data_IF_049187759054
#
_entry.id   IF_049187759054
#
_cell.length_a   1.000
_cell.length_b   1.000
_cell.length_c   1.000
_cell.angle_alpha   90.00
_cell.angle_beta   90.00
_cell.angle_gamma   90.00
#
_symmetry.space_group_name_H-M   'P 1'
#
loop_
_entity.id
_entity.type
_entity.pdbx_description
1 polymer ?
#
# COMPACT_ATOMS: atom_id res chain seq x y z
N UNK A 1 5.75 4.28 -3.63
CA UNK A 1 5.70 3.26 -4.78
C UNK A 1 4.89 3.69 -6.13
N UNK A 2 5.62 3.22 -6.94
CA UNK A 2 4.90 2.93 -8.40
C UNK A 2 5.04 1.98 -9.16
N UNK A 3 3.50 1.61 -9.20
CA UNK A 3 2.91 0.45 -9.82
C UNK A 3 2.70 0.97 -11.57
N UNK A 4 2.73 0.11 -12.46
CA UNK A 4 2.29 0.11 -14.03
C UNK A 4 2.03 -1.32 -14.08
N UNK A 5 0.57 -1.40 -15.29
CA UNK A 5 0.58 -2.57 -15.64
C UNK A 5 -0.01 -1.89 -17.25
N UNK A 6 1.04 -2.17 -18.27
CA UNK A 6 0.93 -1.34 -19.57
C UNK A 6 -0.01 -1.53 -20.59
N UNK A 7 -0.40 -3.29 -20.48
CA UNK A 7 -0.88 -3.92 -20.87
C UNK A 7 -2.45 -3.81 -20.55
N UNK A 8 -2.99 -3.26 -19.45
CA UNK A 8 -4.41 -2.95 -19.18
C UNK A 8 -4.24 -1.24 -19.18
N UNK A 9 -3.03 -0.75 -18.69
CA UNK A 9 -3.40 0.97 -19.00
C UNK A 9 -3.63 0.99 -17.70
N UNK A 10 -3.19 0.48 -16.80
CA UNK A 10 -2.88 0.61 -15.53
C UNK A 10 -2.25 1.64 -14.71
N UNK A 11 -2.00 2.45 -14.05
CA UNK A 11 -0.87 3.21 -13.23
C UNK A 11 -1.35 3.71 -11.82
N UNK A 12 -0.64 3.20 -10.85
CA UNK A 12 -0.61 3.59 -9.05
C UNK A 12 0.52 4.29 -8.70
N UNK A 13 0.56 5.81 -8.32
CA UNK A 13 1.80 6.06 -7.53
C UNK A 13 1.10 6.32 -6.71
N UNK A 14 1.88 6.18 -5.16
CA UNK A 14 1.67 6.04 -3.61
C UNK A 14 2.87 6.57 -2.99
N UNK A 15 2.76 7.03 -1.57
CA UNK A 15 3.34 6.91 -0.37
C UNK A 15 2.74 6.97 0.67
N UNK A 16 3.79 6.23 1.58
CA UNK A 16 3.27 5.76 2.65
C UNK A 16 4.51 6.27 3.88
N UNK A 17 3.87 7.34 5.23
CA UNK A 17 4.96 7.09 6.60
C UNK A 17 3.84 6.05 7.65
N UNK A 18 4.96 5.02 8.03
CA UNK A 18 4.17 3.97 8.64
C UNK A 18 3.86 4.70 10.52
N UNK A 19 3.24 4.75 11.20
CA UNK A 19 3.42 5.34 12.80
C UNK A 19 2.88 3.72 13.28
N UNK A 20 3.31 3.49 14.22
CA UNK A 20 3.50 2.23 14.89
C UNK A 20 3.06 3.01 16.56
N UNK A 21 1.76 2.26 17.07
CA UNK A 21 1.57 2.78 18.40
C UNK A 21 1.12 1.40 19.24
N UNK A 22 1.41 1.36 20.29
CA UNK A 22 0.82 0.09 21.70
C UNK A 22 -0.28 1.09 22.40
N UNK A 23 -1.24 0.54 22.97
CA UNK A 23 -2.16 1.11 23.44
C UNK A 23 -3.07 -0.92 24.19
N UNK A 24 -2.27 -1.46 24.32
CA UNK A 24 -3.29 -2.40 24.90
C UNK A 24 -3.36 -3.73 23.21
N UNK A 25 -3.09 -2.90 22.29
CA UNK A 25 -2.93 -3.32 20.87
C UNK A 25 -1.95 -2.96 20.27
N UNK A 26 -1.70 -3.23 18.82
CA UNK A 26 -0.67 -2.68 18.03
C UNK A 26 -1.62 -2.66 16.83
N UNK A 27 -1.28 -1.15 16.70
CA UNK A 27 -1.80 0.02 15.88
C UNK A 27 -0.87 0.40 15.03
N UNK A 28 -0.92 0.23 13.55
CA UNK A 28 -0.31 0.47 12.44
C UNK A 28 -1.20 1.55 11.90
N UNK A 29 -0.89 3.13 11.70
CA UNK A 29 -1.32 4.33 11.34
C UNK A 29 -0.69 4.23 10.00
N UNK A 30 -1.33 4.27 8.43
CA UNK A 30 -0.60 4.90 7.68
C UNK A 30 -0.98 6.07 7.03
N UNK A 31 0.06 6.89 6.65
CA UNK A 31 -0.48 8.49 6.53
C UNK A 31 0.80 8.73 4.61
N UNK A 32 -0.64 9.06 4.08
CA UNK A 32 -0.64 9.39 2.63
C UNK A 32 -1.15 8.76 1.94
N UNK A 33 -1.34 8.73 0.61
CA UNK A 33 -2.32 8.14 -0.46
C UNK A 33 -1.87 7.72 -1.36
N UNK A 34 -2.61 6.74 -2.42
CA UNK A 34 -2.10 6.35 -3.74
C UNK A 34 -2.86 6.95 -4.09
N UNK A 35 -2.41 7.44 -5.93
CA UNK A 35 -3.34 8.14 -7.07
C UNK A 35 -3.05 6.81 -7.90
N UNK A 36 -4.63 6.39 -8.31
CA UNK A 36 -4.57 5.42 -9.22
C UNK A 36 -5.24 5.65 -10.78
N UNK A 37 -4.41 5.40 -11.93
CA UNK A 37 -5.14 5.98 -13.26
C UNK A 37 -5.42 5.05 -14.00
N UNK A 38 -6.48 5.14 -14.54
CA UNK A 38 -7.05 3.98 -15.64
C UNK A 38 -6.57 4.89 -16.70
N UNK A 39 -6.17 4.58 -18.01
CA UNK A 39 -5.91 5.05 -19.05
C UNK A 39 -7.40 4.98 -20.04
N UNK A 40 -7.97 3.91 -19.78
CA UNK A 40 -9.33 3.53 -20.14
C UNK A 40 -10.14 5.11 -20.30
N UNK A 41 -10.37 5.14 -19.31
CA UNK A 41 -11.31 5.88 -18.94
C UNK A 41 -11.04 7.57 -18.95
N UNK A 42 -9.62 6.97 -18.71
CA UNK A 42 -9.06 8.67 -18.59
C UNK A 42 -9.43 9.05 -16.87
N UNK A 43 -9.69 8.48 -16.39
CA UNK A 43 -9.95 8.48 -14.83
C UNK A 43 -8.74 8.70 -13.74
N UNK A 44 -9.04 9.23 -12.57
CA UNK A 44 -7.74 9.29 -11.62
C UNK A 44 -8.66 9.10 -10.30
N UNK A 45 -8.19 8.16 -9.54
CA UNK A 45 -9.08 7.79 -7.99
C UNK A 45 -8.19 8.03 -7.35
N UNK A 46 -7.97 9.12 -5.96
CA UNK A 46 -7.67 9.12 -4.83
C UNK A 46 -7.94 8.09 -3.93
N UNK A 47 -6.72 6.68 -3.41
CA UNK A 47 -7.02 5.45 -2.38
C UNK A 47 -6.57 6.27 -1.04
N UNK A 48 -7.33 5.76 -0.11
CA UNK A 48 -6.75 5.88 1.23
C UNK A 48 -5.83 4.61 1.84
N UNK A 49 -4.91 5.08 2.32
CA UNK A 49 -3.79 4.10 2.82
C UNK A 49 -5.04 3.73 4.92
N UNK A 50 -6.11 2.54 4.53
CA UNK A 50 -5.89 2.34 5.62
C UNK A 50 -5.32 1.63 7.00
N UNK A 51 -5.89 2.01 8.11
CA UNK A 51 -5.32 1.64 9.61
C UNK A 51 -5.44 0.18 9.64
N UNK A 52 -4.60 -0.27 10.18
CA UNK A 52 -4.71 -1.41 10.39
C UNK A 52 -4.14 -2.25 12.08
N UNK A 53 -4.65 -2.54 12.89
CA UNK A 53 -4.95 -2.93 14.06
C UNK A 53 -4.30 -4.62 14.17
N UNK A 54 -3.23 -4.88 14.91
CA UNK A 54 -2.98 -6.48 15.16
C UNK A 54 -3.80 -6.90 16.67
N UNK A 55 -4.49 -7.68 16.03
CA UNK A 55 -5.76 -8.18 17.60
C UNK A 55 -4.97 -9.24 17.67
N UNK A 56 -5.52 -9.92 19.29
CA UNK A 56 -5.52 -11.11 19.07
C UNK A 56 -4.44 -11.37 20.88
N UNK A 57 -3.78 -10.67 20.55
CA UNK A 57 -2.66 -10.39 21.69
C UNK A 57 -2.64 -11.54 23.03
N UNK A 58 -3.72 -10.69 23.59
CA UNK A 58 -4.66 -11.60 24.73
C UNK A 58 -4.47 -13.42 24.46
N UNK A 59 -4.91 -13.93 23.26
CA UNK A 59 -4.85 -15.54 23.20
C UNK A 59 -4.22 -15.59 22.74
N UNK A 60 -3.16 -15.28 22.20
CA UNK A 60 -1.87 -15.41 21.48
C UNK A 60 -2.46 -15.62 19.90
N UNK A 61 -3.06 -15.29 19.21
CA UNK A 61 -3.87 -15.81 17.80
C UNK A 61 -3.76 -14.47 17.17
N UNK A 62 -2.71 -13.83 16.96
CA UNK A 62 -2.91 -12.61 15.89
C UNK A 62 -3.33 -12.52 15.09
N UNK A 63 -3.96 -11.45 14.38
CA UNK A 63 -4.54 -11.53 12.84
C UNK A 63 -4.66 -10.02 13.00
N UNK A 64 -4.62 -9.31 11.80
CA UNK A 64 -4.29 -7.47 11.29
C UNK A 64 -5.85 -7.72 11.00
N UNK A 65 -6.77 -6.47 11.28
CA UNK A 65 -7.86 -6.33 11.34
C UNK A 65 -7.89 -4.45 10.56
N UNK A 66 -8.09 -4.09 9.62
CA UNK A 66 -8.70 -2.55 8.97
C UNK A 66 -9.76 -2.39 9.66
N UNK A 67 -9.54 -1.21 10.32
CA UNK A 67 -10.69 -0.30 10.62
C UNK A 67 -10.81 1.05 10.54
N UNK A 68 -11.81 1.63 10.89
CA UNK A 68 -12.05 2.86 10.33
C UNK A 68 -13.40 3.20 9.75
N UNK A 69 -13.22 4.81 8.70
CA UNK A 69 -14.05 5.24 7.50
C UNK A 69 -13.06 5.75 6.63
N UNK A 70 -13.21 5.31 5.17
CA UNK A 70 -12.51 5.68 4.53
C UNK A 70 -13.28 6.47 3.03
N UNK A 71 -12.70 7.04 2.16
CA UNK A 71 -13.04 7.80 1.18
C UNK A 71 -12.76 7.31 0.13
N UNK A 72 -13.05 6.77 -1.37
CA UNK A 72 -12.28 6.78 -2.07
C UNK A 72 -13.28 8.50 -3.38
N UNK A 73 -12.38 8.29 -3.87
CA UNK A 73 -12.66 9.90 -4.59
C UNK A 73 -12.43 9.61 -6.06
N UNK A 74 -12.87 9.85 -7.42
CA UNK A 74 -12.31 9.87 -8.29
C UNK A 74 -13.00 11.06 -9.27
N UNK A 75 -12.08 11.17 -10.35
CA UNK A 75 -12.26 12.62 -11.63
C UNK A 75 -13.45 13.03 -11.75
N UNK A 76 -14.17 11.67 -12.16
CA UNK A 76 -15.69 11.88 -12.61
C UNK A 76 -16.37 12.59 -12.08
N UNK A 77 -16.00 12.66 -10.93
CA UNK A 77 -17.31 13.04 -9.82
C UNK A 77 -17.90 12.05 -9.13
N UNK A 78 -17.37 10.89 -9.11
CA UNK A 78 -17.86 9.59 -8.19
C UNK A 78 -16.86 9.55 -7.17
N UNK A 79 -17.88 9.04 -5.80
CA UNK A 79 -17.12 8.66 -5.01
C UNK A 79 -17.19 7.09 -4.02
N UNK A 80 -16.91 6.55 -3.16
CA UNK A 80 -16.94 5.69 -2.34
C UNK A 80 -17.01 5.91 -1.05
N UNK A 81 -17.47 5.59 0.15
CA UNK A 81 -17.74 5.31 1.48
C UNK A 81 -17.59 4.18 1.88
N UNK A 82 -15.98 3.84 2.56
CA UNK A 82 -16.14 2.42 3.16
C UNK A 82 -15.63 2.52 4.59
N UNK A 83 -16.50 1.86 5.42
CA UNK A 83 -16.42 1.32 6.54
C UNK A 83 -16.08 -0.06 6.77
N UNK A 84 -14.92 -0.22 7.75
CA UNK A 84 -14.49 -1.30 8.56
C UNK A 84 -14.93 -1.52 9.83
N UNK A 85 -15.64 -2.84 9.91
CA UNK A 85 -16.00 -3.23 11.11
C UNK A 85 -15.02 -4.43 11.42
N UNK A 86 -14.81 -4.46 12.80
CA UNK A 86 -14.24 -5.66 13.49
C UNK A 86 -15.02 -6.54 14.49
N UNK A 87 -14.38 -7.50 14.82
CA UNK A 87 -14.41 -8.12 16.19
C UNK A 87 -14.98 -6.98 17.02
N UNK A 88 -15.81 -7.25 18.17
CA UNK A 88 -16.36 -6.34 19.14
C UNK A 88 -15.75 -7.29 20.06
N UNK A 89 -15.82 -7.00 21.32
CA UNK A 89 -15.36 -7.47 22.78
C UNK A 89 -16.22 -8.88 22.95
N UNK A 90 -17.56 -8.21 22.65
CA UNK A 90 -18.70 -10.15 22.72
C UNK A 90 -19.56 -10.30 21.75
N UNK A 91 -19.36 -9.32 20.52
CA UNK A 91 -20.09 -9.55 19.11
C UNK A 91 -19.34 -8.90 17.66
N UNK A 92 -19.81 -9.59 16.78
CA UNK A 92 -18.90 -9.14 15.65
C UNK A 92 -17.67 -10.05 15.04
N UNK A 93 -18.49 -9.88 13.54
CA UNK A 93 -17.62 -11.01 12.80
C UNK A 93 -16.18 -9.97 12.48
N UNK A 94 -15.15 -10.82 12.36
CA UNK A 94 -13.60 -10.23 11.78
C UNK A 94 -13.49 -9.75 10.29
N UNK A 95 -12.78 -9.05 9.66
CA UNK A 95 -12.94 -8.41 8.63
C UNK A 95 -14.24 -7.83 7.93
N UNK A 96 -15.66 -7.76 8.64
CA UNK A 96 -16.60 -7.17 7.47
C UNK A 96 -16.55 -5.75 7.63
N UNK A 97 -16.92 -5.22 6.51
CA UNK A 97 -17.37 -3.90 5.92
C UNK A 97 -18.44 -3.87 4.69
N UNK A 98 -18.50 -2.44 4.99
CA UNK A 98 -20.00 -1.89 4.51
C UNK A 98 -19.69 -0.73 3.28
N UNK A 99 -19.95 -0.41 2.05
CA UNK A 99 -19.39 0.26 1.17
C UNK A 99 -20.36 0.61 0.56
N UNK A 100 -20.66 2.19 0.11
CA UNK A 100 -21.52 2.75 -0.74
C UNK A 100 -20.99 3.48 -1.78
N UNK A 101 -21.58 3.39 -2.93
CA UNK A 101 -20.87 4.13 -4.25
C UNK A 101 -21.80 5.66 -4.55
N UNK A 102 -21.84 6.61 -4.81
CA UNK A 102 -22.37 7.79 -4.84
C UNK A 102 -21.66 8.95 -5.83
N UNK A 103 -22.40 9.78 -6.44
CA UNK A 103 -22.09 10.90 -6.95
C UNK A 103 -21.95 12.11 -6.12
N UNK A 104 -20.65 12.93 -5.87
CA UNK A 104 -20.81 13.59 -5.17
C UNK A 104 -21.67 14.60 -4.89
N UNK A 105 -22.49 15.18 -6.29
CA UNK A 105 -23.40 16.02 -5.94
C UNK A 105 -25.02 15.28 -5.57
N UNK A 106 -25.23 14.36 -5.74
CA UNK A 106 -25.95 13.58 -4.81
C UNK A 106 -25.52 12.57 -3.87
N UNK A 107 -25.17 13.10 -2.50
CA UNK A 107 -24.12 11.98 -2.04
C UNK A 107 -25.18 10.90 -0.99
N UNK A 108 -26.41 11.73 -0.71
CA UNK A 108 -27.80 10.78 -0.38
C UNK A 108 -28.23 9.68 -1.11
N UNK A 109 -27.86 9.88 -2.64
CA UNK A 109 -28.18 8.98 -3.46
C UNK A 109 -26.96 7.77 -4.13
N UNK A 110 -27.34 6.28 -3.53
CA UNK A 110 -26.43 5.13 -3.55
C UNK A 110 -26.89 4.86 -4.97
N UNK A 111 -25.65 4.45 -5.71
CA UNK A 111 -25.33 4.01 -6.43
C UNK A 111 -25.65 2.45 -6.42
N UNK A 112 -24.51 1.91 -5.51
CA UNK A 112 -23.98 0.38 -5.14
C UNK A 112 -23.91 1.04 -4.08
N UNK A 113 -24.36 -0.17 -3.34
CA UNK A 113 -24.18 -0.97 -1.79
C UNK A 113 -23.61 -2.10 -1.67
N UNK A 114 -21.93 -1.87 -1.11
CA UNK A 114 -21.00 -2.87 -1.15
C UNK A 114 -21.20 -3.74 0.27
N UNK A 115 -21.32 -5.07 0.93
CA UNK A 115 -21.10 -5.42 2.08
C UNK A 115 -21.16 -6.91 1.92
N UNK A 116 -19.84 -7.19 3.13
CA UNK A 116 -19.31 -8.48 3.27
C UNK A 116 -18.02 -8.38 4.38
N UNK A 117 -17.52 -9.62 3.95
CA UNK A 117 -16.31 -10.36 4.85
C UNK A 117 -14.83 -9.72 3.68
N UNK A 118 -14.53 -8.61 3.98
CA UNK A 118 -13.07 -8.69 2.54
C UNK A 118 -12.39 -10.16 2.62
N UNK A 119 -11.84 -10.45 3.43
CA UNK A 119 -11.15 -11.95 3.18
C UNK A 119 -11.71 -13.24 2.48
N UNK A 120 -13.54 -13.13 2.58
CA UNK A 120 -13.90 -14.39 2.43
C UNK A 120 -14.71 -13.99 0.94
N UNK A 121 -16.06 -13.26 1.49
CA UNK A 121 -16.66 -12.60 0.17
C UNK A 121 -17.38 -11.72 0.14
N UNK A 122 -18.12 -11.00 -0.41
CA UNK A 122 -19.35 -9.63 -0.26
C UNK A 122 -19.89 -9.35 -1.56
N UNK A 123 -21.05 -8.73 -1.17
CA UNK A 123 -22.01 -8.48 -2.21
C UNK A 123 -22.38 -6.97 -2.83
N UNK A 124 -22.46 -7.17 -3.95
CA UNK A 124 -23.06 -5.76 -4.53
C UNK A 124 -24.09 -5.55 -5.08
N UNK A 125 -24.89 -4.52 -4.36
CA UNK A 125 -26.37 -4.03 -4.48
C UNK A 125 -26.61 -3.12 -5.26
N UNK A 126 -27.32 -3.28 -6.51
CA UNK A 126 -28.08 -1.47 -6.70
C UNK A 126 -28.39 -1.13 -5.37
N UNK A 127 -28.54 0.26 -5.70
CA UNK A 127 -28.21 1.06 -3.97
C UNK A 127 -29.82 1.62 -4.01
N UNK A 128 -31.02 1.69 -5.46
CA UNK A 128 -32.15 2.16 -5.62
C UNK A 128 -32.85 0.58 -4.79
N UNK A 129 -32.43 -0.48 -5.74
CA UNK A 129 -33.61 -1.75 -5.56
C UNK A 129 -33.23 -2.81 -4.87
N UNK A 130 -32.28 -2.69 -4.39
CA UNK A 130 -31.54 -3.44 -3.52
C UNK A 130 -31.35 -4.93 -3.96
N UNK A 131 -31.42 -5.02 -5.45
CA UNK A 131 -31.11 -6.26 -6.19
C UNK A 131 -29.63 -6.62 -5.76
N UNK A 132 -29.23 -8.15 -5.92
CA UNK A 132 -28.19 -8.40 -5.49
C UNK A 132 -27.50 -8.22 -7.10
N UNK A 133 -26.89 -7.64 -7.50
CA UNK A 133 -25.90 -7.34 -9.40
C UNK A 133 -24.77 -8.33 -8.91
N UNK A 134 -24.06 -8.95 -8.17
CA UNK A 134 -22.84 -9.29 -7.80
C UNK A 134 -22.34 -10.27 -6.58
N UNK A 135 -21.85 -11.02 -6.89
CA UNK A 135 -21.26 -11.79 -5.19
C UNK A 135 -20.01 -12.15 -5.53
N UNK A 136 -18.95 -11.61 -5.29
CA UNK A 136 -18.05 -11.54 -4.90
C UNK A 136 -17.25 -12.73 -4.25
N UNK A 137 -16.01 -13.53 -4.63
CA UNK A 137 -15.77 -14.85 -3.73
C UNK A 137 -14.24 -14.57 -3.66
N UNK A 138 -13.29 -14.33 -2.86
CA UNK A 138 -12.08 -13.70 -2.69
C UNK A 138 -11.71 -15.38 -2.88
N UNK A 139 -11.50 -16.82 -2.94
CA UNK A 139 -10.55 -17.37 -3.24
C UNK A 139 -11.41 -18.20 -4.30
N UNK A 140 -12.48 -17.82 -5.13
CA UNK A 140 -12.80 -18.46 -6.33
C UNK A 140 -11.80 -18.40 -7.61
N UNK A 141 -11.24 -19.33 -8.00
CA UNK A 141 -9.86 -19.33 -9.29
C UNK A 141 -10.00 -17.96 -9.92
N UNK A 142 -11.10 -17.52 -10.86
CA UNK A 142 -10.94 -16.77 -11.70
C UNK A 142 -10.48 -15.00 -10.80
N UNK A 143 -10.70 -15.04 -9.66
CA UNK A 143 -10.34 -14.07 -8.79
C UNK A 143 -8.80 -14.07 -7.93
N UNK A 144 -8.11 -15.22 -8.29
CA UNK A 144 -6.87 -15.22 -7.95
C UNK A 144 -5.93 -13.89 -8.56
N UNK A 145 -4.70 -13.84 -7.66
CA UNK A 145 -3.87 -12.84 -8.02
C UNK A 145 -3.28 -13.35 -9.52
N UNK A 146 -2.89 -12.11 -10.23
CA UNK A 146 -2.47 -12.09 -11.73
C UNK A 146 -0.53 -12.67 -11.72
N UNK A 147 -0.38 -13.46 -12.20
CA UNK A 147 0.98 -13.32 -12.06
C UNK A 147 1.80 -12.38 -12.24
N UNK A 148 3.01 -11.93 -11.83
CA UNK A 148 3.88 -10.98 -11.86
C UNK A 148 4.33 -11.60 -12.82
N UNK A 149 4.83 -11.05 -13.57
CA UNK A 149 6.50 -11.30 -14.28
C UNK A 149 7.39 -10.75 -13.79
N UNK A 150 8.29 -11.19 -13.35
CA UNK A 150 9.35 -10.45 -12.72
C UNK A 150 11.24 -11.16 -13.09
N UNK A 151 11.90 -10.17 -13.21
CA UNK A 151 13.28 -10.39 -13.31
C UNK A 151 13.29 -11.64 -12.51
N UNK A 152 14.53 -12.82 -13.45
CA UNK A 152 14.97 -14.09 -12.20
C UNK A 152 15.70 -13.41 -11.21
N UNK A 153 16.46 -13.48 -10.45
CA UNK A 153 16.81 -12.72 -9.05
C UNK A 153 18.24 -13.01 -9.42
N UNK A 154 19.09 -13.95 -10.17
CA UNK A 154 20.53 -13.69 -10.11
C UNK A 154 20.62 -12.47 -11.24
N UNK A 155 19.56 -11.81 -12.36
CA UNK A 155 19.45 -11.14 -12.97
C UNK A 155 19.18 -9.62 -12.66
N UNK A 156 18.45 -9.46 -11.06
CA UNK A 156 18.40 -8.16 -10.29
C UNK A 156 19.58 -7.41 -9.72
N UNK A 157 19.30 -6.49 -9.32
CA UNK A 157 20.65 -5.70 -9.17
C UNK A 157 20.43 -6.03 -7.25
N UNK A 158 21.68 -6.06 -7.11
CA UNK A 158 22.00 -6.60 -5.33
C UNK A 158 20.87 -5.59 -4.51
N UNK A 159 20.75 -4.19 -4.90
CA UNK A 159 20.10 -3.44 -3.94
C UNK A 159 18.64 -3.75 -4.36
N UNK A 160 18.08 -4.50 -5.14
CA UNK A 160 16.82 -4.83 -5.43
C UNK A 160 16.17 -6.09 -4.15
N UNK A 161 14.94 -5.58 -3.47
CA UNK A 161 14.50 -5.88 -2.11
C UNK A 161 14.73 -7.60 -2.45
N UNK A 162 14.27 -8.46 -3.83
CA UNK A 162 14.33 -9.85 -3.64
C UNK A 162 15.66 -10.37 -3.39
N UNK A 163 16.65 -9.48 -4.55
CA UNK A 163 17.81 -10.25 -4.54
C UNK A 163 18.86 -9.78 -3.03
N UNK A 164 18.30 -8.99 -2.19
CA UNK A 164 18.80 -8.57 -1.16
C UNK A 164 18.58 -9.31 0.06
N UNK A 165 17.77 -9.74 0.00
CA UNK A 165 16.98 -10.72 1.04
C UNK A 165 16.31 -11.93 0.92
N UNK A 166 17.01 -12.63 -0.36
CA UNK A 166 17.22 -14.09 -1.10
C UNK A 166 17.31 -14.68 0.08
N UNK A 167 18.24 -14.66 1.01
CA UNK A 167 18.82 -16.03 1.63
C UNK A 167 17.83 -15.87 3.13
N UNK A 168 17.56 -14.81 3.26
CA UNK A 168 16.44 -14.45 4.55
C UNK A 168 15.02 -15.34 4.50
N UNK A 169 14.33 -15.02 2.96
CA UNK A 169 13.22 -15.67 2.24
C UNK A 169 13.33 -16.58 2.18
N UNK A 170 14.63 -17.50 1.84
CA UNK A 170 14.64 -18.97 1.63
C UNK A 170 14.59 -19.66 2.95
N UNK A 171 15.28 -19.43 3.80
CA UNK A 171 14.96 -19.59 5.12
C UNK A 171 14.15 -19.68 5.65
N UNK A 172 13.44 -18.80 5.76
CA UNK A 172 11.68 -18.62 5.96
C UNK A 172 11.10 -19.18 5.68
N UNK A 173 10.53 -19.46 4.69
CA UNK A 173 10.20 -20.86 3.56
C UNK A 173 10.45 -22.33 4.23
N UNK A 174 11.59 -22.06 4.41
CA UNK A 174 12.52 -23.71 4.95
C UNK A 174 12.16 -23.97 6.47
N UNK A 175 10.83 -23.03 7.47
CA UNK A 175 10.66 -23.05 8.62
C UNK A 175 12.07 -22.98 9.42
N UNK A 176 13.03 -22.34 9.02
CA UNK A 176 14.32 -22.45 9.65
C UNK A 176 14.66 -20.88 10.40
N UNK A 177 14.18 -20.67 11.43
CA UNK A 177 13.87 -19.41 11.94
C UNK A 177 15.30 -18.72 12.26
N UNK A 178 16.05 -19.46 13.09
CA UNK A 178 17.67 -19.72 13.84
C UNK A 178 18.38 -19.11 12.29
N UNK A 179 18.44 -19.63 11.04
CA UNK A 179 19.25 -19.10 10.07
C UNK A 179 18.54 -17.78 9.17
N UNK A 180 17.08 -17.99 9.22
CA UNK A 180 16.85 -17.06 8.87
C UNK A 180 16.85 -15.15 9.39
N UNK A 181 16.98 -15.05 11.17
CA UNK A 181 17.42 -14.29 11.51
C UNK A 181 19.00 -14.26 11.82
N UNK A 182 19.87 -15.00 11.16
CA UNK A 182 21.57 -14.85 11.41
C UNK A 182 21.33 -13.95 9.55
N UNK A 183 20.75 -14.80 8.74
CA UNK A 183 20.99 -14.11 7.02
C UNK A 183 20.49 -12.83 7.48
N UNK A 184 19.35 -12.33 8.43
CA UNK A 184 18.43 -11.50 8.18
C UNK A 184 19.95 -10.16 9.04
N UNK A 185 20.36 -10.16 9.88
CA UNK A 185 21.71 -9.96 10.59
C UNK A 185 22.53 -9.65 9.85
N UNK A 186 23.27 -10.37 8.71
CA UNK A 186 24.21 -9.90 8.10
C UNK A 186 24.05 -8.90 7.09
N UNK A 187 22.86 -8.74 6.24
CA UNK A 187 21.88 -7.63 5.64
C UNK A 187 22.25 -6.79 6.60
N UNK A 188 21.31 -6.66 7.66
CA UNK A 188 21.31 -5.28 8.58
C UNK A 188 22.58 -4.54 8.94
N UNK A 189 23.91 -5.48 9.06
CA UNK A 189 24.87 -5.27 9.64
C UNK A 189 25.75 -4.25 8.49
N UNK A 190 26.03 -4.91 7.20
CA UNK A 190 26.21 -4.26 6.46
C UNK A 190 25.27 -3.20 6.08
N UNK A 191 24.24 -2.95 6.17
CA UNK A 191 23.58 -1.33 5.95
C UNK A 191 24.27 -0.38 7.09
N UNK A 192 24.44 -1.23 8.47
CA UNK A 192 24.58 0.49 9.68
C UNK A 192 26.46 0.33 8.88
N UNK A 193 27.25 -0.70 8.66
CA UNK A 193 28.48 -0.65 8.30
C UNK A 193 28.29 0.80 6.82
N UNK A 194 27.81 0.62 5.89
CA UNK A 194 27.37 1.55 5.14
C UNK A 194 27.32 3.18 5.54
N UNK A 195 26.19 3.04 6.30
CA UNK A 195 25.71 4.66 7.01
C UNK A 195 26.74 5.01 7.53
N UNK A 196 27.48 4.23 8.05
CA UNK A 196 28.68 4.79 9.37
C UNK A 196 29.80 5.62 7.91
N UNK A 197 30.04 4.77 7.04
CA UNK A 197 30.84 5.21 5.69
C UNK A 197 30.53 6.16 5.17
N UNK A 198 29.25 6.52 5.26
CA UNK A 198 28.52 7.60 4.47
C UNK A 198 28.70 9.25 5.22
N UNK A 199 28.29 8.68 6.74
CA UNK A 199 28.51 9.77 7.81
C UNK A 199 30.19 10.55 7.65
N UNK A 200 30.64 9.39 7.50
CA UNK A 200 32.69 9.94 7.71
C UNK A 200 32.96 10.14 6.46
N UNK A 201 32.03 10.16 5.09
CA UNK A 201 32.62 11.11 4.44
C UNK A 201 31.55 12.65 4.02
N UNK A 202 30.41 12.28 5.01
CA UNK A 202 29.96 13.87 4.72
C UNK A 202 28.64 13.47 4.17
N UNK A 203 28.64 12.35 3.21
CA UNK A 203 27.23 12.11 2.47
C UNK A 203 25.99 11.81 3.29
N UNK A 204 25.00 12.50 2.51
CA UNK A 204 23.49 12.20 2.68
C UNK A 204 23.03 11.15 1.83
N UNK A 205 22.41 10.24 2.80
CA UNK A 205 21.57 9.22 1.54
C UNK A 205 20.97 9.97 0.95
N UNK A 206 20.48 9.80 -0.11
CA UNK A 206 19.25 10.34 -1.17
C UNK A 206 18.60 9.25 -2.07
N UNK A 207 17.32 9.15 -1.96
CA UNK A 207 16.36 7.97 -3.04
C UNK A 207 16.90 8.18 -4.06
N UNK A 208 17.31 6.75 -4.76
CA UNK A 208 17.43 7.05 -6.30
C UNK A 208 16.16 7.45 -7.34
N UNK A 209 14.88 6.85 -6.95
CA UNK A 209 14.05 6.80 -7.82
C UNK A 209 13.18 7.86 -8.01
N UNK A 210 12.60 8.18 -5.92
CA UNK A 210 12.15 8.93 -5.74
C UNK A 210 12.13 10.26 -5.19
N UNK A 211 11.39 11.30 -5.97
CA UNK A 211 11.74 13.25 -5.15
C UNK A 211 10.33 12.97 -4.40
N UNK A 212 10.96 13.76 -3.25
CA UNK A 212 9.91 14.63 -2.58
C UNK A 212 9.33 15.80 -2.78
N UNK A 213 8.62 16.36 -3.08
CA UNK A 213 8.00 17.47 -3.59
C UNK A 213 6.65 18.51 -2.43
N UNK A 214 7.05 19.60 -2.12
CA UNK A 214 5.74 20.35 -1.62
C UNK A 214 4.24 19.66 -1.64
N UNK A 215 4.14 19.31 -0.79
CA UNK A 215 2.04 19.22 -1.40
C UNK A 215 1.36 20.31 -1.97
N UNK A 216 1.44 21.35 -1.65
CA UNK A 216 1.45 22.54 -2.69
C UNK A 216 1.42 21.96 -4.39
N UNK A 217 2.28 21.25 -4.49
CA UNK A 217 2.59 21.04 -5.98
C UNK A 217 1.63 19.80 -6.77
N UNK A 218 1.07 19.45 -5.35
CA UNK A 218 0.53 18.24 -5.94
C UNK A 218 -1.36 18.39 -6.66
N UNK A 219 -1.15 18.82 -7.67
CA UNK A 219 -2.61 19.81 -8.02
C UNK A 219 -3.56 18.08 -8.38
N UNK A 220 -3.35 17.29 -8.40
CA UNK A 220 -4.09 15.97 -9.05
C UNK A 220 -4.85 15.70 -7.62
N UNK A 221 -4.27 15.73 -6.72
CA UNK A 221 -4.71 15.26 -5.51
C UNK A 221 -5.80 16.48 -4.76
N UNK A 222 -5.17 17.69 -5.12
CA UNK A 222 -6.02 18.88 -4.58
C UNK A 222 -7.19 18.94 -5.49
N UNK A 223 -7.19 18.84 -6.53
CA UNK A 223 -8.25 18.73 -7.69
C UNK A 223 -9.68 17.63 -7.29
N UNK A 224 -8.94 16.20 -7.11
CA UNK A 224 -9.67 15.55 -6.95
C UNK A 224 -10.54 15.47 -5.23
N UNK A 225 -9.81 16.20 -4.20
CA UNK A 225 -10.03 16.27 -2.94
C UNK A 225 -10.83 17.34 -2.76
N UNK A 226 -10.87 18.05 -3.38
CA UNK A 226 -11.80 19.15 -3.50
C UNK A 226 -13.30 19.55 -2.80
N UNK A 227 -13.39 20.02 -1.81
CA UNK A 227 -14.84 19.49 -1.12
C UNK A 227 -15.02 18.40 -0.43
N UNK A 228 -13.87 17.71 0.05
CA UNK A 228 -13.94 16.64 0.65
C UNK A 228 -13.07 16.88 1.76
N UNK A 229 -12.70 15.82 3.10
CA UNK A 229 -12.14 16.11 4.13
C UNK A 229 -11.04 15.80 4.12
N UNK A 230 -10.47 15.41 2.90
CA UNK A 230 -8.96 14.65 2.89
C UNK A 230 -7.90 16.29 3.53
N UNK A 231 -7.21 15.99 3.54
CA UNK A 231 -5.93 16.66 3.33
C UNK A 231 -4.81 15.97 3.57
N UNK A 232 -3.83 16.94 3.05
CA UNK A 232 -2.26 16.18 3.35
C UNK A 232 -1.56 16.35 4.22
N UNK A 233 -0.93 15.33 4.56
CA UNK A 233 -0.08 15.26 5.68
C UNK A 233 1.71 15.13 5.53
N UNK A 234 1.35 16.32 4.51
CA UNK A 234 3.07 16.03 3.96
C UNK A 234 3.78 16.84 5.06
N UNK A 235 4.11 17.78 5.93
CA UNK A 235 4.99 17.89 7.06
C UNK A 235 5.06 16.28 7.77
N UNK A 236 4.32 15.47 8.01
CA UNK A 236 4.29 14.40 8.40
C UNK A 236 5.39 13.27 7.65
N UNK A 237 5.03 13.09 6.54
CA UNK A 237 6.01 12.49 5.09
C UNK A 237 7.09 12.87 4.76
N UNK A 238 7.34 14.35 5.08
CA UNK A 238 8.68 14.74 4.54
C UNK A 238 7.99 15.61 3.39
N UNK A 239 6.81 15.85 2.97
CA UNK A 239 6.53 15.93 1.42
C UNK A 239 5.84 15.20 0.95
N UNK A 240 5.27 15.20 -0.41
CA UNK A 240 4.75 13.73 -1.19
C UNK A 240 5.95 13.55 -2.36
N UNK A 241 6.10 12.17 -2.26
CA UNK A 241 7.05 11.32 -2.65
C UNK A 241 6.44 10.82 -4.12
N UNK A 242 7.28 11.04 -5.04
CA UNK A 242 7.11 10.73 -6.63
C UNK A 242 8.09 10.21 -6.75
N UNK A 243 8.43 9.08 -8.19
CA UNK A 243 8.73 8.71 -9.19
C UNK A 243 9.39 9.54 -9.85
N UNK A 244 10.83 9.88 -10.27
CA UNK A 244 11.55 10.71 -11.27
C UNK A 244 11.55 9.58 -12.54
N UNK A 245 10.95 10.17 -13.45
CA UNK A 245 10.86 9.26 -14.69
C UNK A 245 12.44 9.51 -15.30
N UNK A 246 13.15 10.92 -14.97
CA UNK A 246 14.36 11.24 -15.89
C UNK A 246 15.32 10.06 -15.22
N UNK A 247 14.90 10.26 -13.49
CA UNK A 247 16.03 9.51 -12.92
C UNK A 247 16.31 7.85 -13.24
N UNK A 248 14.78 7.61 -13.24
CA UNK A 248 14.90 6.32 -13.51
C UNK A 248 15.27 5.66 -15.29
N UNK A 249 14.78 6.60 -16.09
CA UNK A 249 15.33 6.31 -17.45
C UNK A 249 16.89 6.28 -17.62
N UNK A 250 17.35 7.07 -16.50
CA UNK A 250 18.72 7.00 -16.60
C UNK A 250 19.65 6.06 -15.46
N UNK A 251 19.11 5.66 -14.78
CA UNK A 251 19.09 4.33 -13.95
C UNK A 251 19.93 3.03 -14.51
N UNK A 252 21.36 3.17 -14.37
CA UNK A 252 22.17 1.98 -14.64
C UNK A 252 22.77 0.90 -13.44
N UNK A 253 22.44 -0.17 -13.85
CA UNK A 253 23.34 -1.53 -12.63
C UNK A 253 24.67 -1.59 -12.52
N UNK A 254 24.99 -1.40 -11.61
CA UNK A 254 24.79 -1.70 -10.42
C UNK A 254 24.26 -0.19 -9.74
N UNK A 255 22.70 -0.10 -9.60
CA UNK A 255 22.29 1.18 -8.69
C UNK A 255 23.10 1.64 -7.50
N UNK A 256 23.88 1.05 -6.97
CA UNK A 256 24.89 1.16 -6.22
C UNK A 256 26.30 0.61 -5.97
N UNK A 257 27.42 1.52 -5.94
CA UNK A 257 28.84 0.34 -5.27
C UNK A 257 27.89 -0.66 -4.57
N UNK A 258 28.53 -1.65 -4.96
CA UNK A 258 28.46 -3.09 -4.03
C UNK A 258 29.10 -2.78 -2.83
N UNK A 259 28.18 -3.45 -1.70
CA UNK A 259 28.95 -3.76 -0.34
C UNK A 259 29.78 -5.39 -0.25
N UNK A 260 30.67 -5.99 -0.31
CA UNK A 260 30.91 -7.05 -0.18
C UNK A 260 30.58 -8.27 -0.05
N UNK A 261 29.28 -7.75 1.22
CA UNK A 261 28.47 -8.86 1.95
C UNK A 261 27.17 -9.30 1.25
N UNK A 262 26.88 -8.44 -0.16
CA UNK A 262 26.42 -8.34 -1.10
C UNK A 262 26.06 -9.38 -2.21
N UNK A 263 27.40 -9.53 -2.74
CA UNK A 263 27.73 -10.28 -3.56
C UNK A 263 27.16 -11.89 -3.92
#
# INVERSE_FOLDING_TARGET
MHLSDDKHGVRADGYACVEMTFNGSVNNRQIGHTILHINRFDEDYVLPLPDVQVRGLLAACFYPEITGSYRIVSSSGYSSRITFSGAGLVRGARNRFEASVFHQKAPETHLYEISGVWSESWVIKDGKTGEILEIYQVDAPENGPAQMELEPIENQDPWESRRAWKDTIEQLQAGNLRAAAAAKHEVEAAQRLLREQEKDRGEEWRPLLFQSHPGASHQVFQDLTRGTQWTLSDIRTKGVWRLDNNLLAGLQKPYRPTHTSMQ
#
